data_IF_831645579978
#
_entry.id   IF_831645579978
#
_cell.length_a   1.000
_cell.length_b   1.000
_cell.length_c   1.000
_cell.angle_alpha   90.00
_cell.angle_beta   90.00
_cell.angle_gamma   90.00
#
_symmetry.space_group_name_H-M   'P 1'
#
loop_
_entity.id
_entity.type
_entity.pdbx_description
1 polymer ?
#
# COMPACT_ATOMS: atom_id res chain seq x y z
N UNK A 1 15.82 12.75 2.22
CA UNK A 1 15.80 11.33 1.50
C UNK A 1 17.01 10.67 1.60
N UNK A 2 18.37 10.41 1.57
CA UNK A 2 19.65 10.50 1.70
C UNK A 2 19.99 9.02 2.72
N UNK A 3 18.99 9.05 3.78
CA UNK A 3 19.13 7.86 4.92
C UNK A 3 18.05 6.91 5.06
N UNK A 4 17.21 7.12 3.99
CA UNK A 4 15.94 6.16 4.13
C UNK A 4 16.40 4.77 3.39
N UNK A 5 15.85 3.79 3.74
CA UNK A 5 16.50 2.16 3.36
C UNK A 5 15.63 2.10 2.34
N UNK A 6 15.75 0.67 1.35
CA UNK A 6 14.86 1.03 0.03
C UNK A 6 14.10 0.70 -0.11
N UNK A 7 13.23 -0.22 1.24
CA UNK A 7 11.83 -0.45 1.67
C UNK A 7 11.11 0.80 1.70
N UNK A 8 11.27 1.90 3.28
CA UNK A 8 10.92 2.80 3.21
C UNK A 8 10.88 4.15 1.93
N UNK A 9 11.97 4.15 0.98
CA UNK A 9 11.71 5.02 -0.42
C UNK A 9 10.45 4.17 -0.82
N UNK A 10 10.24 2.65 -1.35
CA UNK A 10 8.97 2.24 -1.86
C UNK A 10 8.11 2.24 -1.16
N UNK A 11 8.07 2.77 -0.03
CA UNK A 11 6.93 2.68 0.54
C UNK A 11 6.52 4.12 0.29
N UNK A 12 7.05 5.19 0.38
CA UNK A 12 6.96 6.69 0.24
C UNK A 12 6.21 6.73 -1.22
N UNK A 13 7.27 6.29 -2.33
CA UNK A 13 6.72 6.20 -3.82
C UNK A 13 5.46 5.80 -3.76
N UNK A 14 4.98 4.49 -2.84
CA UNK A 14 3.49 3.44 -2.91
C UNK A 14 2.76 4.34 -2.35
N UNK A 15 2.83 5.04 -1.35
CA UNK A 15 1.49 6.17 -0.74
C UNK A 15 1.62 7.03 -1.71
N UNK A 16 2.55 7.71 -2.22
CA UNK A 16 2.18 8.86 -3.07
C UNK A 16 1.81 8.69 -3.79
N UNK A 17 1.58 7.27 -4.78
CA UNK A 17 0.58 6.70 -5.89
C UNK A 17 -0.76 6.65 -5.73
N UNK A 18 -0.91 5.65 -4.54
CA UNK A 18 -2.14 5.58 -3.81
C UNK A 18 -2.84 7.22 -3.51
N UNK A 19 -2.28 7.74 -2.66
CA UNK A 19 -2.82 9.31 -3.36
C UNK A 19 -3.24 9.67 -3.79
N UNK A 20 -2.64 9.59 -5.30
CA UNK A 20 -2.80 10.53 -6.62
C UNK A 20 -4.08 9.68 -7.31
N UNK A 21 -4.34 8.48 -7.18
CA UNK A 21 -5.42 7.25 -7.46
C UNK A 21 -6.15 7.67 -7.11
N UNK A 22 -6.38 7.62 -5.38
CA UNK A 22 -7.47 7.97 -4.84
C UNK A 22 -8.09 9.61 -5.25
N UNK A 23 -7.21 10.23 -5.40
CA UNK A 23 -7.54 11.77 -6.21
C UNK A 23 -8.46 11.46 -7.38
N UNK A 24 -7.73 10.47 -7.95
CA UNK A 24 -8.61 10.55 -9.49
C UNK A 24 -9.74 9.74 -9.32
N UNK A 25 -9.91 8.71 -8.45
CA UNK A 25 -11.20 8.43 -7.48
C UNK A 25 -12.66 8.58 -7.77
N UNK A 26 -12.21 9.63 -6.70
CA UNK A 26 -12.43 10.48 -5.85
C UNK A 26 -13.45 11.54 -6.85
N UNK A 27 -12.46 12.41 -7.91
CA UNK A 27 -12.78 13.30 -8.35
C UNK A 27 -13.29 13.44 -10.05
N UNK A 28 -12.18 12.23 -10.93
CA UNK A 28 -12.46 11.84 -12.29
C UNK A 28 -13.43 11.05 -12.50
N UNK A 29 -13.11 9.73 -11.59
CA UNK A 29 -14.14 8.64 -12.37
C UNK A 29 -15.30 8.65 -11.22
N UNK A 30 -15.32 9.85 -9.81
CA UNK A 30 -17.18 9.59 -9.41
C UNK A 30 -16.88 8.27 -7.99
N UNK A 31 -15.83 7.14 -7.91
CA UNK A 31 -15.95 6.50 -7.47
C UNK A 31 -15.20 6.39 -5.55
N UNK A 32 -16.16 7.16 -4.94
CA UNK A 32 -15.85 7.90 -4.09
C UNK A 32 -15.59 5.97 -2.85
N UNK A 33 -16.17 5.25 -2.58
CA UNK A 33 -15.75 4.34 -2.06
C UNK A 33 -14.34 3.88 -1.97
N UNK A 34 -13.94 3.86 -3.12
CA UNK A 34 -12.29 3.28 -3.52
C UNK A 34 -11.48 4.49 -3.37
N UNK A 35 -11.83 5.49 -3.66
CA UNK A 35 -10.89 7.47 -3.78
C UNK A 35 -10.36 7.20 -2.11
N UNK A 36 -11.73 7.17 -1.23
CA UNK A 36 -11.29 7.36 0.31
C UNK A 36 -10.77 6.31 0.17
N UNK A 37 -10.57 4.90 0.04
CA UNK A 37 -9.91 3.89 0.50
C UNK A 37 -8.55 4.31 -0.16
N UNK A 38 -8.03 4.75 -1.03
CA UNK A 38 -7.00 4.77 -1.89
C UNK A 38 -6.28 5.51 -0.84
N UNK A 39 -6.78 7.22 -0.70
CA UNK A 39 -6.46 8.17 0.17
C UNK A 39 -6.25 7.97 1.15
N UNK A 40 -7.15 6.87 2.25
CA UNK A 40 -6.51 7.25 3.43
C UNK A 40 -5.54 5.81 3.65
N UNK A 41 -5.25 4.77 2.70
CA UNK A 41 -4.49 3.68 2.91
C UNK A 41 -3.16 4.41 2.42
N UNK A 42 -2.65 5.42 1.31
CA UNK A 42 -1.85 5.41 0.70
C UNK A 42 -1.38 6.88 1.74
N UNK A 43 -2.29 7.88 2.64
CA UNK A 43 -1.60 8.58 3.61
C UNK A 43 -1.17 7.66 4.87
N UNK A 44 -1.78 6.87 5.04
CA UNK A 44 -1.02 5.64 6.17
C UNK A 44 0.23 5.46 5.63
N UNK A 45 0.26 4.64 4.73
CA UNK A 45 1.85 4.17 4.06
C UNK A 45 2.48 5.31 3.87
N UNK A 46 2.35 6.73 3.36
CA UNK A 46 3.34 7.53 3.45
C UNK A 46 3.80 8.07 4.69
N UNK A 47 2.68 8.12 5.39
CA UNK A 47 3.40 8.53 7.41
C UNK A 47 4.23 7.57 7.90
N UNK A 48 3.82 6.47 7.64
CA UNK A 48 4.59 4.80 8.05
C UNK A 48 5.94 5.18 7.84
N UNK A 49 6.07 5.47 6.40
CA UNK A 49 7.62 4.76 5.45
C UNK A 49 8.65 5.33 6.20
N UNK A 50 8.39 7.06 7.32
CA UNK A 50 9.62 7.69 7.90
C UNK A 50 10.38 6.88 9.23
N UNK A 51 9.32 5.45 9.56
CA UNK A 51 9.40 4.34 10.88
C UNK A 51 9.38 3.21 10.19
N UNK A 52 10.30 2.67 10.30
CA UNK A 52 10.72 1.31 9.68
C UNK A 52 9.59 0.29 10.55
N UNK A 53 9.86 0.29 11.92
CA UNK A 53 9.00 -0.87 12.45
C UNK A 53 7.01 -0.43 12.04
N UNK A 54 7.40 0.90 12.14
CA UNK A 54 5.88 0.65 11.97
C UNK A 54 4.96 0.65 10.61
N UNK A 55 5.85 1.07 9.37
CA UNK A 55 5.97 0.55 7.75
C UNK A 55 5.92 -0.95 7.95
N UNK A 56 6.40 -1.70 8.48
CA UNK A 56 6.29 -2.98 8.82
C UNK A 56 5.05 -3.61 9.12
N UNK A 57 4.51 -2.86 10.40
CA UNK A 57 2.88 -3.52 10.64
C UNK A 57 1.83 -2.59 9.78
N UNK A 58 2.28 -1.74 8.93
CA UNK A 58 1.48 -1.16 8.17
C UNK A 58 1.18 -1.89 6.51
N UNK A 59 2.69 -2.33 5.94
CA UNK A 59 2.30 -3.21 4.94
C UNK A 59 1.98 -4.59 5.18
N UNK A 60 2.14 -4.77 6.15
CA UNK A 60 0.93 -6.51 6.59
C UNK A 60 -0.37 -6.28 6.44
N UNK A 61 -0.66 -5.40 7.26
CA UNK A 61 -2.35 -4.30 7.29
C UNK A 61 -2.70 -3.92 6.11
N UNK A 62 -2.05 -3.58 4.77
CA UNK A 62 -2.15 -2.97 3.92
C UNK A 62 -2.49 -4.09 2.59
N UNK A 63 -1.47 -5.15 2.96
CA UNK A 63 -1.46 -6.18 2.24
C UNK A 63 -2.42 -7.36 2.44
N UNK A 64 -3.20 -7.29 3.49
CA UNK A 64 -4.23 -7.66 4.10
C UNK A 64 -5.77 -7.30 3.23
N UNK A 65 -5.72 -5.72 3.73
CA UNK A 65 -6.67 -4.63 2.75
C UNK A 65 -6.99 -5.10 1.94
N UNK A 66 -5.89 -4.88 0.73
CA UNK A 66 -5.78 -4.75 -0.56
C UNK A 66 -6.11 -5.81 -0.99
N UNK A 67 -5.23 -6.97 -0.46
CA UNK A 67 -6.02 -8.67 -0.95
C UNK A 67 -7.72 -8.54 -0.62
N UNK A 68 -7.95 -8.46 0.45
CA UNK A 68 -9.84 -8.08 0.42
C UNK A 68 -10.14 -7.84 -0.77
N UNK A 69 -9.72 -6.39 -0.91
CA UNK A 69 -10.26 -5.43 -1.62
C UNK A 69 -10.61 -6.40 -3.03
N UNK A 70 -9.41 -6.33 -3.40
CA UNK A 70 -9.53 -7.89 -4.59
C UNK A 70 -10.10 -8.67 -5.01
N UNK A 71 -10.40 -9.46 -3.80
CA UNK A 71 -11.67 -10.28 -3.68
C UNK A 71 -13.09 -10.24 -3.56
N UNK A 72 -13.24 -9.16 -3.12
CA UNK A 72 -14.63 -8.28 -3.10
C UNK A 72 -15.25 -8.12 -4.05
N UNK A 73 -13.84 -7.07 -5.40
CA UNK A 73 -14.08 -6.52 -5.96
C UNK A 73 -13.76 -6.84 -7.83
N UNK A 74 -13.18 -8.30 -7.59
CA UNK A 74 -13.41 -9.44 -8.42
C UNK A 74 -14.47 -10.20 -8.00
N UNK A 75 -15.03 -10.47 -6.82
CA UNK A 75 -16.57 -11.14 -6.73
C UNK A 75 -17.38 -10.77 -6.90
N UNK A 76 -17.49 -9.40 -6.88
CA UNK A 76 -19.01 -8.96 -7.29
C UNK A 76 -18.84 -7.41 -7.91
N UNK A 77 -19.21 -7.77 -9.93
CA UNK A 77 -18.75 -6.79 -10.50
C UNK A 77 -19.83 -5.54 -10.08
N UNK A 78 -19.49 -4.47 -10.89
CA UNK A 78 -20.69 -3.40 -10.08
C UNK A 78 -20.59 -3.12 -8.67
N UNK A 79 -19.91 -3.64 -7.82
CA UNK A 79 -20.30 -3.62 -6.44
C UNK A 79 -19.28 -2.10 -5.85
N UNK A 80 -19.09 -1.89 -4.47
CA UNK A 80 -18.70 -0.59 -4.06
C UNK A 80 -17.20 -0.82 -4.33
N UNK A 81 -16.87 -1.45 -4.18
CA UNK A 81 -14.87 -2.08 -4.39
C UNK A 81 -14.72 -2.74 -5.69
N UNK A 82 -15.58 -2.91 -6.75
CA UNK A 82 -14.93 -3.43 -7.74
C UNK A 82 -14.57 -1.97 -9.08
N UNK A 83 -12.99 -1.75 -9.19
CA UNK A 83 -12.57 -1.10 -10.20
C UNK A 83 -12.39 -1.59 -10.99
N UNK A 84 -12.96 -2.58 -11.60
CA UNK A 84 -12.80 -3.15 -13.21
C UNK A 84 -11.43 -4.12 -13.43
N UNK A 85 -11.50 -4.92 -14.65
CA UNK A 85 -10.18 -5.68 -14.63
C UNK A 85 -8.75 -5.06 -14.18
N UNK A 86 -8.75 -3.84 -14.57
CA UNK A 86 -7.51 -3.20 -14.22
C UNK A 86 -7.07 -2.87 -12.84
N UNK A 87 -8.46 -2.05 -12.46
CA UNK A 87 -8.21 -2.04 -11.27
C UNK A 87 -8.14 -2.73 -10.22
N UNK A 88 -9.25 -3.59 -10.41
CA UNK A 88 -8.73 -5.51 -9.43
C UNK A 88 -7.55 -5.95 -9.22
N UNK A 89 -6.69 -6.14 -10.60
CA UNK A 89 -5.83 -6.71 -11.13
C UNK A 89 -4.46 -5.97 -10.36
N UNK A 90 -4.55 -4.08 -9.83
CA UNK A 90 -3.71 -3.74 -9.17
C UNK A 90 -4.00 -3.17 -8.13
N UNK A 91 -5.25 -3.69 -7.45
CA UNK A 91 -5.26 -4.16 -6.17
C UNK A 91 -4.72 -5.09 -5.98
N UNK A 92 -4.27 -6.48 -6.28
CA UNK A 92 -3.59 -7.67 -6.02
C UNK A 92 -2.52 -7.26 -6.10
N UNK A 93 -1.73 -6.41 -7.11
CA UNK A 93 -0.22 -6.28 -7.23
C UNK A 93 0.30 -5.16 -5.85
N UNK A 94 -1.10 -4.45 -5.77
CA UNK A 94 -0.89 -3.88 -4.09
C UNK A 94 -0.62 -4.57 -2.97
N UNK A 95 -1.81 -5.42 -2.94
CA UNK A 95 -1.19 -6.27 -1.73
C UNK A 95 -0.14 -7.21 -1.53
N UNK A 96 0.46 -7.87 -2.68
CA UNK A 96 1.73 -8.21 -2.69
C UNK A 96 2.61 -6.83 -2.60
N UNK A 97 2.90 -6.21 -3.22
CA UNK A 97 3.67 -4.95 -2.63
C UNK A 97 3.89 -3.98 -1.44
N UNK A 98 3.21 -4.19 -0.86
CA UNK A 98 2.69 -4.34 0.48
C UNK A 98 3.29 -5.12 1.50
N UNK A 99 3.21 -6.35 1.10
CA UNK A 99 3.76 -7.67 1.49
C UNK A 99 5.31 -7.90 1.59
N UNK A 100 5.83 -7.37 0.39
CA UNK A 100 6.68 -7.11 0.03
C UNK A 100 7.85 -5.98 0.92
N UNK A 101 7.48 -4.88 1.03
CA UNK A 101 7.77 -3.86 1.36
C UNK A 101 7.71 -4.11 3.42
N UNK A 102 6.76 -5.33 3.50
CA UNK A 102 6.88 -5.36 4.77
C UNK A 102 8.03 -6.80 5.52
N UNK A 103 8.36 -7.27 4.86
CA UNK A 103 9.26 -8.28 4.52
C UNK A 103 10.76 -7.80 4.50
N UNK A 104 10.66 -7.00 3.61
CA UNK A 104 11.98 -6.00 2.96
C UNK A 104 12.51 -5.30 4.63
N UNK A 105 11.86 -4.54 5.10
CA UNK A 105 11.51 -4.05 6.46
C UNK A 105 12.29 -4.71 7.71
N UNK A 106 11.35 -6.30 7.41
CA UNK A 106 11.89 -7.05 8.44
C UNK A 106 13.54 -7.58 8.12
N UNK A 107 13.48 -7.56 7.01
CA UNK A 107 15.39 -7.77 6.45
C UNK A 107 16.20 -6.70 7.04
N UNK A 108 15.94 -5.41 6.69
CA UNK A 108 16.49 -4.61 7.04
C UNK A 108 17.25 -4.62 8.66
N UNK A 109 15.86 -4.64 9.43
CA UNK A 109 16.33 -4.48 10.67
C UNK A 109 17.03 -5.90 11.37
N UNK A 110 16.76 -6.77 10.96
CA UNK A 110 17.71 -8.16 11.08
C UNK A 110 19.18 -8.00 10.79
N UNK A 111 19.80 -7.30 9.25
CA UNK A 111 20.69 -7.30 9.11
C UNK A 111 21.81 -5.72 9.82
N UNK A 112 20.69 -5.05 10.42
CA UNK A 112 21.30 -3.97 10.94
C UNK A 112 21.60 -4.44 12.86
N UNK A 113 20.87 -5.57 13.14
CA UNK A 113 21.45 -6.23 14.75
C UNK A 113 22.49 -7.04 13.91
N UNK A 114 22.43 -7.30 13.29
CA UNK A 114 23.65 -8.64 12.98
C UNK A 114 25.26 -7.84 12.83
N UNK A 115 25.39 -6.18 12.47
CA UNK A 115 26.43 -5.53 12.25
C UNK A 115 26.69 -4.35 13.38
N UNK A 116 26.03 -4.77 14.68
CA UNK A 116 26.38 -4.58 16.02
C UNK A 116 27.39 -5.27 16.44
N UNK A 117 28.37 -5.12 16.96
CA UNK A 117 29.72 -5.75 17.48
C UNK A 117 29.17 -6.38 19.09
#
# INVERSE_FOLDING_TARGET
>A
MANLSWPQRAALAFGTVLLAWGVVDLVAAGRVALGVLHVITGAVVFASAFRVRAERMVGTLMGLVFLVVFVFGAGEPGGALDAGLIGNGAHLLLGFASVAIAESCVWCEQRARQRLP
#
